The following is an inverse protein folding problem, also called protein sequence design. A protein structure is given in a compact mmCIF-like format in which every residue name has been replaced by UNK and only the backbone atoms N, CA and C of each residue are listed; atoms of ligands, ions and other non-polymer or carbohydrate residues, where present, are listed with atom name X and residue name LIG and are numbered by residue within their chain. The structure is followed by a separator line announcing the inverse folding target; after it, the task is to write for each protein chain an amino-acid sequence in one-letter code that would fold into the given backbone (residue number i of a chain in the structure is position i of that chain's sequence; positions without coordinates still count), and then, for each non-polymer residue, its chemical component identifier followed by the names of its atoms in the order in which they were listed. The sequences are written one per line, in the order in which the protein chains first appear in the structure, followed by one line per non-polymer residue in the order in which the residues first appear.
data_IF_757241248909
#
_entry.id   IF_757241248909
#
_cell.length_a   1.000
_cell.length_b   1.000
_cell.length_c   1.000
_cell.angle_alpha   90.00
_cell.angle_beta   90.00
_cell.angle_gamma   90.00
#
_symmetry.space_group_name_H-M   'P 1'
#
loop_
_entity.id
_entity.type
_entity.pdbx_description
1 polymer ?
#
# COMPACT_ATOMS: atom_id res chain seq x y z
N UNK A 1 -17.81 -29.85 -2.65
CA UNK A 1 -18.53 -30.20 -1.33
C UNK A 1 -17.51 -29.01 -0.92
N UNK A 2 -17.33 -27.71 -0.28
CA UNK A 2 -16.74 -27.40 0.47
C UNK A 2 -16.16 -27.76 1.84
N UNK A 3 -15.05 -28.15 2.13
CA UNK A 3 -14.93 -28.48 3.22
C UNK A 3 -15.69 -27.57 4.67
N UNK A 4 -16.42 -28.33 5.35
CA UNK A 4 -17.07 -27.55 6.58
C UNK A 4 -16.45 -28.02 7.86
N UNK A 5 -16.36 -27.41 8.49
CA UNK A 5 -15.82 -27.25 9.89
C UNK A 5 -16.88 -27.46 10.94
N UNK A 6 -16.75 -28.42 12.02
CA UNK A 6 -17.18 -28.32 13.33
C UNK A 6 -16.97 -27.17 14.58
N UNK A 7 -17.78 -26.60 15.42
CA UNK A 7 -17.28 -25.67 16.06
C UNK A 7 -16.19 -26.07 16.85
N UNK A 8 -15.76 -27.54 17.61
CA UNK A 8 -15.05 -28.01 18.05
C UNK A 8 -13.50 -27.63 16.92
N UNK A 9 -13.69 -27.64 15.80
CA UNK A 9 -12.41 -27.47 14.88
C UNK A 9 -12.33 -25.69 14.50
N UNK A 10 -13.68 -25.43 14.42
CA UNK A 10 -13.14 -23.99 14.59
C UNK A 10 -12.41 -23.14 15.94
N UNK A 11 -12.99 -23.61 17.34
CA UNK A 11 -12.71 -23.08 18.23
C UNK A 11 -11.25 -23.95 18.82
N UNK A 12 -10.30 -24.86 17.86
CA UNK A 12 -9.09 -25.13 18.10
C UNK A 12 -8.48 -23.92 16.85
N UNK A 13 -9.04 -24.37 15.67
CA UNK A 13 -8.12 -22.87 14.79
C UNK A 13 -7.97 -21.60 15.58
N UNK A 14 -9.50 -21.04 16.05
CA UNK A 14 -9.33 -19.56 16.26
C UNK A 14 -8.38 -19.60 17.69
N UNK A 15 -8.04 -20.48 18.76
CA UNK A 15 -7.28 -20.82 20.07
C UNK A 15 -9.11 -19.89 20.76
N UNK A 16 -9.76 -19.81 20.30
CA UNK A 16 -11.02 -19.19 20.84
C UNK A 16 -12.01 -20.40 21.67
N UNK A 17 -12.54 -20.20 23.32
CA UNK A 17 -13.47 -21.17 23.96
C UNK A 17 -15.14 -21.40 22.62
N UNK A 18 -15.13 -22.38 22.52
CA UNK A 18 -16.88 -22.93 22.18
C UNK A 18 -17.56 -21.75 22.61
N UNK A 19 -17.71 -21.56 23.69
CA UNK A 19 -18.65 -20.33 24.36
C UNK A 19 -18.79 -18.99 23.83
N UNK A 20 -17.70 -18.27 23.68
CA UNK A 20 -16.64 -17.12 22.96
C UNK A 20 -17.76 -17.71 21.51
N UNK A 21 -16.73 -18.30 20.69
CA UNK A 21 -17.76 -18.54 19.35
C UNK A 21 -19.44 -18.59 19.38
N UNK A 22 -19.93 -18.93 20.08
CA UNK A 22 -21.61 -19.23 20.49
C UNK A 22 -22.64 -18.02 20.59
N UNK A 23 -21.16 -17.03 21.38
CA UNK A 23 -21.57 -16.04 21.89
C UNK A 23 -21.50 -14.99 20.14
N UNK A 24 -20.35 -15.27 19.99
CA UNK A 24 -20.04 -14.15 18.57
C UNK A 24 -21.06 -14.50 17.63
N UNK A 25 -21.44 -15.72 16.79
CA UNK A 25 -22.56 -16.32 16.30
C UNK A 25 -24.17 -15.83 16.55
N UNK A 26 -24.81 -15.46 17.68
CA UNK A 26 -25.48 -14.26 17.96
C UNK A 26 -25.50 -13.11 17.65
N UNK A 27 -24.66 -12.61 18.43
CA UNK A 27 -24.20 -11.14 18.28
C UNK A 27 -24.21 -10.72 17.14
N UNK A 28 -22.77 -11.40 16.22
CA UNK A 28 -22.81 -11.08 14.60
C UNK A 28 -23.27 -11.86 13.52
N UNK A 29 -24.75 -12.26 13.88
CA UNK A 29 -25.82 -13.36 13.28
C UNK A 29 -25.46 -12.28 11.72
N UNK A 30 -25.22 -10.94 11.50
CA UNK A 30 -25.93 -10.40 10.64
C UNK A 30 -24.64 -10.59 9.29
N UNK A 31 -23.80 -10.73 9.68
CA UNK A 31 -22.02 -11.00 9.05
C UNK A 31 -21.70 -12.23 9.07
N UNK A 32 -22.24 -13.13 9.80
CA UNK A 32 -21.81 -14.78 9.53
C UNK A 32 -22.53 -15.22 8.63
N UNK A 33 -24.16 -15.25 8.68
CA UNK A 33 -25.13 -15.79 7.93
C UNK A 33 -25.04 -17.03 8.27
N UNK A 34 -24.69 -17.53 9.40
CA UNK A 34 -24.60 -19.18 9.36
C UNK A 34 -26.19 -19.88 9.40
N UNK A 35 -26.12 -20.96 8.47
CA UNK A 35 -27.18 -21.53 8.01
C UNK A 35 -27.41 -22.99 8.84
N UNK A 36 -28.34 -23.65 9.37
CA UNK A 36 -28.44 -24.45 10.19
C UNK A 36 -29.95 -25.31 9.47
N UNK A 37 -29.26 -26.30 9.01
CA UNK A 37 -30.47 -27.33 8.28
C UNK A 37 -31.47 -27.49 9.54
N UNK A 38 -32.79 -27.84 9.81
CA UNK A 38 -33.11 -28.37 10.35
C UNK A 38 -33.14 -29.95 11.16
N UNK A 39 -32.64 -29.88 12.50
CA UNK A 39 -32.22 -31.13 12.99
C UNK A 39 -31.09 -31.92 12.21
N UNK A 40 -30.28 -30.31 12.52
CA UNK A 40 -28.29 -30.78 11.83
C UNK A 40 -27.76 -29.89 12.81
N UNK A 41 -26.73 -30.52 12.68
CA UNK A 41 -25.36 -29.89 13.62
C UNK A 41 -24.88 -28.70 12.61
N UNK A 42 -24.68 -27.45 13.14
CA UNK A 42 -24.09 -26.03 12.01
C UNK A 42 -22.74 -27.08 11.51
N UNK A 43 -22.54 -26.15 10.64
CA UNK A 43 -21.14 -25.82 9.92
C UNK A 43 -20.72 -24.93 9.66
N UNK A 44 -19.09 -24.87 9.52
CA UNK A 44 -18.23 -23.33 9.47
C UNK A 44 -17.54 -23.59 8.03
N UNK A 45 -18.06 -22.57 6.90
CA UNK A 45 -16.79 -22.66 6.00
C UNK A 45 -15.79 -22.20 6.11
N UNK A 46 -14.85 -21.39 5.26
CA UNK A 46 -13.64 -20.98 5.55
C UNK A 46 -13.71 -19.32 5.80
N UNK A 47 -14.62 -18.77 5.01
CA UNK A 47 -15.67 -17.03 5.06
C UNK A 47 -16.19 -17.20 6.20
N UNK A 48 -16.47 -17.82 7.28
CA UNK A 48 -16.96 -18.24 8.31
C UNK A 48 -15.70 -17.59 9.21
N UNK A 49 -14.58 -18.90 9.08
CA UNK A 49 -13.76 -18.64 10.15
C UNK A 49 -12.67 -17.12 9.80
N UNK A 50 -12.89 -16.70 8.31
CA UNK A 50 -12.51 -15.37 8.43
C UNK A 50 -13.35 -14.30 9.18
N UNK A 51 -14.58 -14.65 8.95
CA UNK A 51 -15.37 -13.33 9.93
C UNK A 51 -15.40 -13.73 11.43
N UNK A 52 -14.70 -14.85 11.66
CA UNK A 52 -14.63 -14.95 13.36
C UNK A 52 -13.19 -14.31 13.31
N UNK A 53 -11.95 -14.37 12.50
CA UNK A 53 -10.61 -14.03 12.90
C UNK A 53 -10.49 -12.61 12.83
N UNK A 54 -11.76 -11.73 12.36
CA UNK A 54 -11.74 -10.51 12.25
C UNK A 54 -12.54 -10.03 13.69
N UNK A 55 -13.71 -10.39 13.58
CA UNK A 55 -14.33 -10.40 15.31
C UNK A 55 -13.40 -10.45 16.10
N UNK A 56 -12.40 -11.52 16.60
CA UNK A 56 -11.35 -11.71 17.78
C UNK A 56 -10.62 -10.75 17.84
N UNK A 57 -9.94 -9.84 15.99
CA UNK A 57 -8.98 -9.25 16.31
C UNK A 57 -9.52 -7.76 16.87
N UNK A 58 -10.96 -7.52 15.52
CA UNK A 58 -11.29 -6.50 16.48
C UNK A 58 -11.70 -6.23 18.00
N UNK A 59 -12.16 -7.40 18.61
CA UNK A 59 -12.31 -7.15 20.25
C UNK A 59 -11.38 -7.21 21.21
N UNK A 60 -10.01 -8.09 20.61
CA UNK A 60 -9.10 -8.45 21.98
C UNK A 60 -7.69 -7.56 20.98
N UNK A 61 -7.51 -7.12 19.91
CA UNK A 61 -6.83 -6.56 19.70
C UNK A 61 -6.60 -5.10 19.41
N UNK A 62 -7.81 -5.03 19.02
CA UNK A 62 -8.11 -3.34 18.91
C UNK A 62 -9.06 -2.62 19.75
N UNK A 63 -9.91 -4.06 20.67
CA UNK A 63 -10.33 -3.37 22.13
C UNK A 63 -11.72 -2.43 21.27
N UNK A 64 -12.22 -2.89 20.80
CA UNK A 64 -13.74 -2.74 20.12
C UNK A 64 -14.20 -3.29 21.22
N UNK A 65 -16.00 -2.35 21.52
CA UNK A 65 -16.44 -2.80 22.48
C UNK A 65 -17.48 -3.75 20.98
N UNK A 66 -18.58 -4.80 21.13
CA UNK A 66 -19.56 -5.39 20.09
C UNK A 66 -19.99 -4.34 19.16
N UNK A 67 -21.14 -3.39 19.94
CA UNK A 67 -21.35 -2.12 18.72
C UNK A 67 -20.61 -1.65 17.90
N UNK A 68 -19.19 -1.19 18.58
CA UNK A 68 -18.18 -0.80 17.77
C UNK A 68 -17.58 -1.60 16.73
N UNK A 69 -17.37 -2.98 17.26
CA UNK A 69 -16.95 -3.96 15.78
C UNK A 69 -17.86 -4.26 14.92
N UNK A 70 -19.19 -3.99 15.25
CA UNK A 70 -20.33 -4.63 14.36
C UNK A 70 -20.29 -3.35 13.57
N UNK A 71 -19.92 -1.96 13.94
CA UNK A 71 -19.84 -0.28 13.22
C UNK A 71 -18.74 -0.97 12.23
N UNK A 72 -17.89 -1.09 12.82
CA UNK A 72 -16.49 -1.57 11.52
C UNK A 72 -17.11 -2.52 10.63
N UNK A 73 -17.09 -3.66 10.68
CA UNK A 73 -17.27 -4.44 9.85
C UNK A 73 -18.28 -3.97 8.52
N UNK A 74 -19.12 -3.41 9.22
CA UNK A 74 -20.88 -2.47 8.38
C UNK A 74 -19.70 -1.55 7.42
N UNK A 75 -18.92 -1.38 7.57
CA UNK A 75 -18.22 0.39 6.75
C UNK A 75 -17.22 -0.72 6.36
N UNK A 76 -16.36 -1.73 6.46
CA UNK A 76 -15.88 -2.47 5.30
C UNK A 76 -16.65 -3.11 4.38
N UNK A 77 -17.76 -3.68 4.95
CA UNK A 77 -18.77 -4.25 4.01
C UNK A 77 -18.96 -3.20 2.66
N UNK A 78 -19.37 -2.44 3.29
CA UNK A 78 -20.01 -0.74 2.65
C UNK A 78 -19.06 -0.15 1.73
N UNK A 79 -17.50 -0.17 2.19
CA UNK A 79 -16.41 0.28 1.03
C UNK A 79 -16.19 -0.81 0.02
N UNK A 80 -16.17 -2.24 0.48
CA UNK A 80 -16.20 -3.31 -0.02
C UNK A 80 -16.72 -3.27 -1.73
N UNK A 81 -18.59 -3.15 -0.65
CA UNK A 81 -19.23 -3.07 -2.15
C UNK A 81 -19.24 -1.56 -2.99
N UNK A 82 -19.39 -0.62 -2.35
CA UNK A 82 -19.20 1.02 -2.80
C UNK A 82 -17.98 0.82 -4.29
N UNK A 83 -16.69 0.44 -3.73
CA UNK A 83 -15.77 0.30 -4.20
C UNK A 83 -15.63 -0.74 -5.67
N UNK A 84 -16.50 -1.81 -5.00
CA UNK A 84 -16.69 -3.00 -6.10
C UNK A 84 -15.49 -4.13 -6.51
N UNK A 85 -15.47 -4.31 -4.82
CA UNK A 85 -14.28 -5.35 -4.97
C UNK A 85 -14.42 -6.62 -4.48
N UNK A 86 -14.55 -7.10 -5.88
CA UNK A 86 -14.48 -8.63 -5.87
C UNK A 86 -13.64 -9.28 -5.08
N UNK A 87 -13.17 -10.48 -4.88
CA UNK A 87 -11.70 -11.35 -4.25
C UNK A 87 -10.67 -11.11 -4.74
N UNK A 88 -10.59 -11.00 -6.03
CA UNK A 88 -9.25 -11.02 -7.05
C UNK A 88 -8.97 -8.88 -6.57
N UNK A 89 -9.36 -8.56 -5.97
CA UNK A 89 -9.27 -6.74 -5.39
C UNK A 89 -7.91 -7.12 -5.26
N UNK A 90 -7.38 -7.85 -3.91
CA UNK A 90 -6.09 -7.40 -3.36
C UNK A 90 -5.24 -7.86 -4.63
N UNK A 91 -5.43 -8.66 -5.27
CA UNK A 91 -4.49 -9.11 -6.87
C UNK A 91 -4.34 -7.46 -7.39
N UNK A 92 -5.49 -6.96 -8.03
CA UNK A 92 -5.71 -6.06 -8.87
C UNK A 92 -5.33 -4.71 -8.11
N UNK A 93 -5.39 -4.64 -6.80
CA UNK A 93 -4.46 -3.46 -5.86
C UNK A 93 -3.31 -3.44 -5.44
N UNK A 94 -2.66 -4.50 -5.82
CA UNK A 94 -1.43 -4.89 -5.05
C UNK A 94 -0.79 -4.95 -6.80
N UNK A 95 -1.18 -4.96 -8.00
CA UNK A 95 -1.00 -4.80 -9.38
C UNK A 95 -1.08 -3.10 -9.40
N UNK A 96 -1.79 -2.35 -8.59
CA UNK A 96 -2.03 -1.05 -9.06
C UNK A 96 -1.20 -0.23 -8.60
N UNK A 97 -1.02 -0.81 -7.27
CA UNK A 97 0.41 0.14 -6.59
C UNK A 97 1.75 0.06 -7.22
N UNK A 98 1.78 -1.50 -7.37
CA UNK A 98 3.01 -1.90 -7.64
C UNK A 98 3.20 -0.81 -9.48
N UNK A 99 2.49 -0.49 -9.82
CA UNK A 99 2.42 0.31 -11.00
C UNK A 99 3.05 1.46 -10.67
N UNK A 100 1.82 1.91 -9.49
CA UNK A 100 2.35 3.32 -9.07
C UNK A 100 3.77 3.76 -8.73
N UNK A 101 3.98 2.65 -7.98
CA UNK A 101 5.38 3.24 -7.13
C UNK A 101 6.30 2.77 -8.50
N UNK A 102 6.47 2.26 -9.53
CA UNK A 102 7.19 1.61 -10.01
C UNK A 102 7.13 3.19 -11.03
N UNK A 103 5.72 3.90 -11.80
CA UNK A 103 6.11 4.90 -12.00
C UNK A 103 6.81 6.09 -11.56
N UNK A 104 6.35 6.01 -10.34
CA UNK A 104 6.76 7.21 -8.99
C UNK A 104 8.41 7.12 -9.22
N UNK A 105 8.87 5.30 -9.17
CA UNK A 105 10.43 4.95 -8.87
C UNK A 105 11.40 6.17 -10.33
N UNK A 106 10.38 5.89 -11.24
CA UNK A 106 11.07 6.10 -12.68
C UNK A 106 11.16 7.57 -12.90
N UNK A 107 9.93 7.97 -12.37
CA UNK A 107 10.29 9.50 -12.21
C UNK A 107 11.08 10.21 -11.55
N UNK A 108 11.18 9.72 -10.29
CA UNK A 108 12.44 9.85 -9.48
C UNK A 108 14.12 9.62 -10.17
N UNK A 109 14.01 8.62 -10.72
CA UNK A 109 15.45 8.51 -11.31
C UNK A 109 15.71 9.37 -12.29
N UNK A 110 14.45 9.36 -13.09
CA UNK A 110 14.75 10.50 -14.48
C UNK A 110 15.33 11.84 -13.84
N UNK A 111 14.61 12.19 -12.98
CA UNK A 111 15.07 13.66 -12.14
C UNK A 111 16.48 13.20 -11.33
N UNK A 112 16.88 12.71 -11.19
CA UNK A 112 18.01 12.59 -10.97
C UNK A 112 19.40 12.51 -11.85
N UNK A 113 18.57 11.57 -12.67
CA UNK A 113 19.38 12.13 -14.07
C UNK A 113 20.07 12.96 -15.17
N UNK A 114 18.78 13.95 -14.78
CA UNK A 114 18.66 15.66 -15.14
C UNK A 114 19.67 16.45 -14.30
N UNK A 115 19.76 16.13 -13.04
CA UNK A 115 20.36 16.87 -11.81
C UNK A 115 21.80 16.54 -11.95
N UNK A 116 22.51 15.34 -12.74
CA UNK A 116 23.51 15.43 -13.06
C UNK A 116 23.68 15.53 -14.13
N UNK A 117 22.92 15.71 -15.48
CA UNK A 117 23.25 16.54 -16.54
C UNK A 117 23.66 17.95 -16.32
N UNK A 118 22.78 18.43 -15.40
CA UNK A 118 22.71 20.02 -15.44
C UNK A 118 24.31 20.11 -14.85
N UNK A 119 24.68 19.61 -13.66
CA UNK A 119 26.05 19.82 -13.26
C UNK A 119 27.40 19.77 -13.70
N UNK A 120 26.72 18.51 -14.90
CA UNK A 120 28.05 18.19 -15.55
C UNK A 120 28.04 20.21 -16.92
N UNK A 121 27.11 19.78 -17.40
CA UNK A 121 26.34 21.41 -18.13
C UNK A 121 27.12 22.66 -17.47
N UNK A 122 27.20 22.84 -16.61
CA UNK A 122 27.54 24.28 -15.61
C UNK A 122 28.85 24.01 -15.14
N UNK A 123 29.69 22.92 -15.10
CA UNK A 123 30.99 22.73 -15.66
C UNK A 123 31.99 23.22 -16.71
N UNK A 124 31.04 22.51 -17.57
CA UNK A 124 31.25 22.76 -18.92
C UNK A 124 31.18 24.37 -19.28
N UNK A 125 30.03 24.91 -18.74
CA UNK A 125 29.73 26.00 -19.35
C UNK A 125 30.93 27.07 -18.50
N UNK A 126 31.56 26.91 -17.28
CA UNK A 126 32.50 27.32 -16.32
C UNK A 126 33.86 27.15 -17.04
N UNK A 127 34.16 26.27 -17.57
CA UNK A 127 35.70 26.06 -18.54
C UNK A 127 35.76 26.76 -20.23
N UNK A 128 34.40 26.95 -20.48
CA UNK A 128 34.14 27.32 -21.91
C UNK A 128 34.37 29.22 -21.18
N UNK A 129 33.83 29.69 -20.19
CA UNK A 129 33.64 30.92 -19.43
C UNK A 129 35.32 31.25 -19.56
N UNK A 130 36.41 30.48 -18.40
CA UNK A 130 37.09 30.36 -18.34
C UNK A 130 38.44 30.74 -19.40
N UNK A 131 37.79 29.76 -20.13
CA UNK A 131 38.99 29.66 -21.20
C UNK A 131 38.39 31.36 -22.20
N UNK A 132 37.14 31.62 -22.29
CA UNK A 132 36.67 32.68 -23.06
C UNK A 132 37.96 34.10 -22.57
N UNK A 133 37.92 34.39 -21.23
CA UNK A 133 38.42 35.34 -20.27
C UNK A 133 40.14 34.75 -20.21
N UNK A 134 40.52 34.03 -20.73
CA UNK A 134 41.86 33.81 -21.16
C UNK A 134 42.36 34.57 -22.40
N UNK A 135 41.29 34.11 -23.21
CA UNK A 135 41.78 34.34 -24.74
C UNK A 135 41.49 36.06 -24.77
N UNK A 136 40.67 36.54 -24.31
CA UNK A 136 40.02 37.95 -24.22
C UNK A 136 41.52 38.68 -23.12
N UNK A 137 41.90 38.21 -22.29
CA UNK A 137 43.02 39.06 -21.97
C UNK A 137 44.38 38.70 -22.43
N UNK A 138 44.69 37.45 -23.45
CA UNK A 138 45.55 37.11 -24.33
C UNK A 138 45.21 38.32 -25.53
N UNK A 139 44.42 38.32 -26.11
CA UNK A 139 43.80 39.69 -27.14
C UNK A 139 44.49 40.63 -26.70
N UNK A 140 43.85 41.70 -25.58
CA UNK A 140 43.84 42.68 -24.90
C UNK A 140 45.72 42.72 -24.52
N UNK A 141 46.03 42.16 -24.23
CA UNK A 141 47.84 42.23 -24.37
C UNK A 141 48.40 41.91 -25.67
N UNK A 142 48.22 41.62 -26.68
CA UNK A 142 48.61 41.62 -28.17
C UNK A 142 48.60 43.16 -28.17
N UNK A 143 47.14 43.62 -28.04
CA UNK A 143 46.53 45.21 -28.38
C UNK A 143 47.57 45.94 -28.06
N UNK A 144 47.45 45.84 -26.60
CA UNK A 144 48.80 47.25 -25.59
C UNK A 144 49.91 46.74 -25.99
N UNK A 145 50.45 45.54 -26.50
CA UNK A 145 52.18 45.12 -26.74
C UNK A 145 52.07 46.20 -27.90
N UNK A 146 50.84 46.06 -29.10
CA UNK A 146 51.14 46.64 -30.43
C UNK A 146 50.99 47.80 -30.11
N UNK A 147 50.28 48.52 -29.56
CA UNK A 147 50.17 49.93 -29.22
C UNK A 147 50.92 51.06 -28.23
N UNK A 148 51.73 50.04 -27.64
CA UNK A 148 53.11 50.85 -26.69
C UNK A 148 53.85 50.12 -26.79
N UNK A 149 54.35 49.50 -27.38
CA UNK A 149 55.85 49.11 -27.59
C UNK A 149 56.33 49.47 -29.11
N UNK A 150 56.71 50.60 -28.79
CA UNK A 150 57.35 51.68 -29.76
C UNK A 150 58.39 52.26 -29.12
#
# INVERSE_FOLDING_TARGET
MEPSLTIDQVSNVLQTEISTIRYWEKEFSEFLKIKCPKGQRVRYTEEHLETFAQIKELLYTELYTIKGAKRRLELERTLTSALGLEQNFKTTVFFMFSAIIQELQKTREESKNLARQLELLRKEKERIEERLTEEQQKSLWRFLTDKFGA
#
